data_IF_197941921844
#
_entry.id   IF_197941921844
#
_cell.length_a   1.000
_cell.length_b   1.000
_cell.length_c   1.000
_cell.angle_alpha   90.00
_cell.angle_beta   90.00
_cell.angle_gamma   90.00
#
_symmetry.space_group_name_H-M   'P 1'
#
loop_
_entity.id
_entity.type
_entity.pdbx_description
1 polymer ?
#
# COMPACT_ATOMS: atom_id res chain seq x y z
N UNK A 1 44.00 -28.31 40.81
CA UNK A 1 44.35 -28.19 39.12
C UNK A 1 44.12 -29.34 38.27
N UNK A 2 44.08 -30.57 38.64
CA UNK A 2 44.05 -31.70 38.23
C UNK A 2 42.16 -31.98 38.00
N UNK A 3 41.71 -31.77 38.59
CA UNK A 3 40.13 -31.93 38.58
C UNK A 3 39.40 -31.03 37.21
N UNK A 4 39.90 -30.01 36.82
CA UNK A 4 39.20 -29.26 35.86
C UNK A 4 39.92 -29.72 34.93
N UNK A 5 41.08 -30.47 34.55
CA UNK A 5 41.39 -30.97 33.25
C UNK A 5 40.72 -32.17 32.61
N UNK A 6 40.66 -32.97 33.82
CA UNK A 6 39.85 -34.44 33.53
C UNK A 6 38.10 -34.13 32.71
N UNK A 7 37.74 -33.03 33.71
CA UNK A 7 36.56 -32.54 33.55
C UNK A 7 35.92 -31.88 32.06
N UNK A 8 37.06 -31.28 31.40
CA UNK A 8 36.97 -30.81 29.96
C UNK A 8 37.23 -32.10 29.33
N UNK A 9 38.23 -32.83 29.48
CA UNK A 9 38.47 -34.08 27.96
C UNK A 9 36.80 -34.73 28.52
N UNK A 10 36.43 -35.23 29.29
CA UNK A 10 35.10 -35.99 29.33
C UNK A 10 33.92 -35.07 28.71
N UNK A 11 33.97 -33.86 28.78
CA UNK A 11 32.55 -33.47 27.68
C UNK A 11 33.46 -33.32 26.23
N UNK A 12 34.43 -33.32 25.77
CA UNK A 12 34.76 -33.70 24.53
C UNK A 12 34.76 -34.84 23.92
N UNK A 13 35.00 -35.97 24.53
CA UNK A 13 34.77 -37.10 24.21
C UNK A 13 33.10 -37.77 24.55
N UNK A 14 32.21 -36.58 25.03
CA UNK A 14 30.79 -37.02 25.35
C UNK A 14 30.52 -36.50 23.78
N UNK A 15 30.66 -35.46 23.47
CA UNK A 15 30.63 -34.64 22.49
C UNK A 15 30.70 -35.34 21.16
N UNK A 16 31.76 -35.84 21.01
CA UNK A 16 32.26 -36.90 19.94
C UNK A 16 31.35 -37.94 19.56
N UNK A 17 31.26 -38.94 20.70
CA UNK A 17 30.57 -40.13 21.01
C UNK A 17 28.91 -39.54 20.06
N UNK A 18 28.34 -38.64 20.74
CA UNK A 18 26.94 -38.28 20.47
C UNK A 18 27.09 -37.94 18.51
N UNK A 19 28.16 -37.09 18.28
CA UNK A 19 28.61 -36.67 16.73
C UNK A 19 28.35 -38.42 15.97
N UNK A 20 29.13 -39.11 16.27
CA UNK A 20 29.37 -40.23 15.87
C UNK A 20 27.94 -41.08 15.62
N UNK A 21 27.31 -41.45 16.63
CA UNK A 21 25.72 -41.71 16.79
C UNK A 21 25.02 -41.49 16.15
N UNK A 22 24.84 -40.12 15.63
CA UNK A 22 24.13 -39.43 14.61
C UNK A 22 24.25 -39.93 13.27
N UNK A 23 25.40 -40.18 12.82
CA UNK A 23 26.11 -40.22 11.35
C UNK A 23 25.52 -41.82 11.63
N UNK A 24 26.00 -42.83 12.53
CA UNK A 24 25.25 -44.26 12.07
C UNK A 24 24.03 -44.31 11.93
N UNK A 25 22.93 -43.68 12.31
CA UNK A 25 21.34 -43.78 12.15
C UNK A 25 20.76 -43.23 10.61
N UNK A 26 21.94 -42.46 9.54
CA UNK A 26 22.05 -42.49 8.55
C UNK A 26 22.02 -43.57 7.47
N UNK A 27 21.68 -44.87 7.63
CA UNK A 27 22.70 -45.72 6.84
C UNK A 27 21.34 -47.44 7.28
N UNK A 28 20.55 -47.12 7.99
CA UNK A 28 19.66 -48.36 8.22
C UNK A 28 18.51 -47.85 7.15
N UNK A 29 18.06 -47.78 6.35
CA UNK A 29 17.06 -48.15 5.76
C UNK A 29 16.96 -48.78 4.21
N UNK A 30 16.86 -50.52 4.04
CA UNK A 30 16.71 -51.47 3.30
C UNK A 30 15.32 -51.92 3.11
N UNK A 31 14.94 -51.45 2.19
CA UNK A 31 13.64 -51.73 1.89
C UNK A 31 12.18 -52.66 1.66
N UNK A 32 11.58 -52.68 1.86
CA UNK A 32 10.22 -53.66 1.36
C UNK A 32 9.13 -52.75 0.43
N UNK A 33 8.94 -53.39 -0.43
CA UNK A 33 7.36 -52.96 -1.32
C UNK A 33 6.16 -52.86 -0.32
N UNK A 34 5.56 -51.93 -0.53
CA UNK A 34 4.11 -51.36 -0.02
C UNK A 34 3.08 -50.80 -1.11
N UNK A 35 2.08 -51.36 -1.58
CA UNK A 35 1.40 -51.14 -2.27
C UNK A 35 0.47 -49.30 -2.40
N UNK A 36 0.12 -49.19 -3.62
CA UNK A 36 -0.50 -48.20 -4.24
C UNK A 36 -1.56 -47.80 -3.61
N UNK A 37 -1.78 -47.14 -2.06
CA UNK A 37 -2.92 -46.23 -1.97
C UNK A 37 -3.20 -44.98 -3.24
N UNK A 38 -4.17 -44.89 -3.97
CA UNK A 38 -5.12 -43.80 -4.76
C UNK A 38 -4.91 -42.64 -3.91
N UNK A 39 -4.25 -41.44 -4.03
CA UNK A 39 -4.62 -40.22 -3.63
C UNK A 39 -3.59 -39.57 -2.53
N UNK A 40 -2.64 -39.26 -3.22
CA UNK A 40 -1.14 -38.02 -2.52
C UNK A 40 -1.06 -37.39 -3.57
N UNK A 41 -1.18 -36.08 -3.64
CA UNK A 41 -0.67 -35.20 -4.64
C UNK A 41 1.15 -35.11 -4.27
N UNK A 42 2.12 -35.30 -5.56
CA UNK A 42 3.10 -35.60 -5.82
C UNK A 42 3.82 -34.25 -5.71
N UNK A 43 4.64 -34.02 -4.55
CA UNK A 43 5.45 -32.72 -3.96
C UNK A 43 6.82 -32.98 -5.02
N UNK A 44 7.12 -32.90 -6.26
CA UNK A 44 8.28 -32.52 -6.59
C UNK A 44 8.11 -31.26 -7.19
N UNK A 45 9.72 -30.68 -6.79
CA UNK A 45 9.91 -29.32 -7.30
C UNK A 45 10.37 -29.33 -8.57
N UNK A 46 10.07 -27.97 -8.95
CA UNK A 46 10.26 -27.39 -10.88
C UNK A 46 9.20 -27.62 -11.48
N UNK A 47 8.39 -26.65 -11.74
CA UNK A 47 6.94 -26.34 -12.39
C UNK A 47 5.95 -25.84 -12.04
N UNK A 48 6.62 -24.43 -12.40
CA UNK A 48 4.98 -22.77 -12.10
C UNK A 48 4.55 -23.58 -13.65
N UNK A 49 3.49 -24.46 -13.11
CA UNK A 49 2.26 -24.52 -14.01
C UNK A 49 1.78 -22.93 -14.85
N UNK A 50 2.66 -22.69 -15.61
CA UNK A 50 2.14 -21.38 -16.53
C UNK A 50 0.82 -21.65 -17.16
N UNK A 51 0.02 -22.28 -16.88
CA UNK A 51 -1.60 -22.30 -17.89
C UNK A 51 -2.08 -22.90 -16.82
N UNK A 52 -2.57 -22.50 -15.59
CA UNK A 52 -4.13 -22.13 -14.71
C UNK A 52 -3.88 -21.44 -14.94
N UNK A 53 -5.49 -20.89 -16.33
CA UNK A 53 -6.46 -19.94 -15.93
C UNK A 53 -7.10 -19.94 -14.99
N UNK A 54 -6.65 -19.03 -13.88
CA UNK A 54 -7.66 -18.75 -12.90
C UNK A 54 -8.46 -18.06 -13.39
N UNK A 55 -9.51 -18.78 -13.46
CA UNK A 55 -10.96 -18.28 -13.81
C UNK A 55 -11.66 -17.32 -12.36
N UNK A 56 -11.89 -16.08 -12.17
CA UNK A 56 -12.57 -15.74 -10.51
C UNK A 56 -12.18 -14.21 -11.00
N UNK A 57 -13.13 -13.49 -10.37
CA UNK A 57 -13.65 -12.24 -9.89
C UNK A 57 -12.33 -11.51 -9.70
N UNK A 58 -12.39 -10.09 -10.17
CA UNK A 58 -11.35 -9.31 -10.64
C UNK A 58 -11.54 -8.27 -9.79
N UNK A 59 -10.25 -7.94 -9.05
CA UNK A 59 -10.07 -6.94 -8.20
C UNK A 59 -10.17 -5.65 -8.94
N UNK A 60 -11.31 -4.84 -8.73
CA UNK A 60 -11.19 -3.54 -9.48
C UNK A 60 -10.29 -2.25 -9.00
N UNK A 61 -9.76 -2.31 -7.98
CA UNK A 61 -8.47 -1.52 -7.96
C UNK A 61 -7.20 -2.09 -7.71
N UNK A 62 -6.96 -3.36 -8.46
CA UNK A 62 -5.77 -3.76 -8.73
C UNK A 62 -5.64 -4.42 -10.40
N UNK A 63 -7.07 -4.80 -11.07
CA UNK A 63 -6.99 -5.83 -11.94
C UNK A 63 -6.63 -7.15 -11.76
N UNK A 64 -6.36 -7.74 -10.78
CA UNK A 64 -5.69 -9.25 -10.04
C UNK A 64 -7.08 -9.88 -9.76
N UNK A 65 -6.79 -10.85 -10.40
CA UNK A 65 -8.00 -12.39 -10.18
C UNK A 65 -8.03 -12.73 -8.52
N UNK A 66 -9.01 -12.71 -8.37
CA UNK A 66 -9.07 -13.08 -6.59
C UNK A 66 -10.12 -13.89 -6.52
N UNK A 67 -10.11 -14.98 -5.11
CA UNK A 67 -10.94 -15.88 -4.82
C UNK A 67 -12.23 -15.58 -4.86
N UNK A 68 -12.62 -14.28 -3.99
CA UNK A 68 -13.70 -14.15 -3.51
C UNK A 68 -14.08 -12.79 -4.37
N UNK A 69 -15.48 -12.66 -4.64
CA UNK A 69 -15.69 -11.23 -5.74
C UNK A 69 -16.00 -10.01 -3.84
N UNK A 70 -15.20 -9.21 -3.98
CA UNK A 70 -15.32 -8.22 -3.42
C UNK A 70 -15.96 -6.62 -4.46
N UNK A 71 -16.16 -6.85 -5.70
CA UNK A 71 -15.97 -5.48 -6.15
C UNK A 71 -17.43 -4.51 -6.15
N UNK A 72 -18.23 -5.03 -5.33
CA UNK A 72 -19.53 -4.74 -4.94
C UNK A 72 -19.09 -3.50 -3.52
N UNK A 73 -18.02 -4.17 -2.50
CA UNK A 73 -18.19 -3.47 -1.55
C UNK A 73 -17.26 -2.05 -1.47
N UNK A 74 -17.69 -1.64 -0.86
CA UNK A 74 -16.81 0.10 -0.52
C UNK A 74 -15.43 -0.33 0.13
N UNK A 75 -14.40 0.41 -0.50
CA UNK A 75 -12.94 0.25 0.20
C UNK A 75 -12.61 0.69 0.94
N UNK A 76 -11.80 1.03 2.29
CA UNK A 76 -11.48 1.18 3.26
C UNK A 76 -10.11 2.52 2.40
N UNK A 77 -10.29 3.70 2.67
CA UNK A 77 -9.36 4.96 2.47
C UNK A 77 -8.59 5.37 3.73
N UNK A 78 -7.52 4.88 3.98
CA UNK A 78 -6.64 5.00 5.16
C UNK A 78 -5.70 6.29 5.20
N UNK A 79 -6.06 6.79 5.90
CA UNK A 79 -4.74 8.02 6.19
C UNK A 79 -3.57 7.73 6.83
N UNK A 80 -2.07 7.62 6.21
CA UNK A 80 -0.87 7.76 6.89
C UNK A 80 -0.25 8.63 6.73
N UNK A 81 0.50 8.52 8.02
CA UNK A 81 1.65 9.27 8.31
C UNK A 81 2.90 9.08 7.64
N UNK A 82 3.53 9.46 7.17
CA UNK A 82 4.45 9.83 6.15
C UNK A 82 6.24 10.88 6.97
N UNK A 83 5.57 11.62 8.29
CA UNK A 83 7.00 11.84 8.46
C UNK A 83 7.90 10.77 9.08
N UNK A 84 9.40 11.17 9.24
CA UNK A 84 10.87 10.71 9.25
C UNK A 84 10.49 9.90 10.47
N UNK A 85 9.67 10.16 11.95
CA UNK A 85 9.63 9.26 12.90
C UNK A 85 8.63 8.78 13.28
N UNK A 86 7.40 8.62 12.06
CA UNK A 86 6.19 7.61 11.96
C UNK A 86 6.90 6.50 10.67
N UNK A 87 7.96 6.27 10.20
CA UNK A 87 8.36 5.17 8.93
C UNK A 87 9.09 4.53 10.40
N UNK A 88 9.16 2.78 10.28
CA UNK A 88 8.28 2.52 8.80
C UNK A 88 6.55 2.37 8.97
N UNK A 89 6.55 2.73 7.86
CA UNK A 89 4.61 2.67 7.88
C UNK A 89 4.35 1.06 8.41
N UNK A 90 3.20 1.04 8.36
CA UNK A 90 2.75 -0.53 8.59
C UNK A 90 1.58 -1.13 7.94
N UNK A 91 1.55 -2.29 7.04
CA UNK A 91 0.11 -2.47 5.86
C UNK A 91 -0.03 -1.88 4.84
N UNK A 92 1.10 -0.72 4.32
CA UNK A 92 1.20 -0.59 3.10
C UNK A 92 1.34 -1.51 1.59
N UNK A 93 2.62 -2.52 2.42
CA UNK A 93 2.52 -3.62 1.13
C UNK A 93 0.82 -4.39 0.75
N UNK A 94 0.17 -4.20 1.20
CA UNK A 94 -1.19 -4.56 1.24
C UNK A 94 -2.30 -3.50 0.68
N UNK A 95 -1.97 -2.77 0.98
CA UNK A 95 -3.09 -1.59 -0.38
C UNK A 95 -2.78 -1.64 -1.90
N UNK A 96 -3.98 -2.01 -2.10
CA UNK A 96 -4.37 -1.63 -3.46
C UNK A 96 -4.00 -0.73 -4.33
N UNK A 97 -4.06 0.49 -3.94
CA UNK A 97 -3.88 1.87 -3.85
C UNK A 97 -3.37 3.05 -3.00
N UNK A 98 -1.91 3.70 -3.19
CA UNK A 98 -1.59 4.64 -2.56
C UNK A 98 -1.52 5.81 -2.94
N UNK A 99 -2.06 7.01 -2.31
CA UNK A 99 -1.96 8.13 -3.05
C UNK A 99 -0.64 9.02 -2.05
N UNK A 100 -0.09 10.02 -2.73
CA UNK A 100 0.97 10.48 -1.91
C UNK A 100 0.57 11.90 -2.13
N UNK A 101 0.66 12.83 -1.59
CA UNK A 101 0.89 14.20 -1.81
C UNK A 101 1.03 15.26 -0.80
N UNK A 102 1.44 16.19 -1.04
CA UNK A 102 1.92 17.46 0.20
C UNK A 102 1.37 18.03 1.28
N UNK A 103 1.64 17.97 2.03
CA UNK A 103 1.07 18.49 3.53
C UNK A 103 1.57 19.32 4.30
N UNK A 104 1.44 19.55 5.60
CA UNK A 104 2.23 20.49 6.58
C UNK A 104 3.55 20.26 6.40
N UNK A 105 4.57 21.55 6.72
CA UNK A 105 5.61 21.57 7.15
C UNK A 105 6.58 21.18 5.89
N UNK A 106 6.06 20.95 4.50
CA UNK A 106 6.90 20.50 3.10
C UNK A 106 7.39 19.04 3.32
N UNK A 107 6.17 18.03 4.18
CA UNK A 107 6.47 16.89 4.19
C UNK A 107 5.33 16.41 3.17
N UNK A 108 5.02 14.99 3.08
CA UNK A 108 4.05 14.43 2.41
C UNK A 108 3.20 13.24 2.97
N UNK A 109 2.27 13.49 2.71
CA UNK A 109 1.13 12.10 3.64
C UNK A 109 0.51 11.48 2.75
N UNK A 110 0.10 10.02 2.88
CA UNK A 110 -0.53 9.10 2.25
C UNK A 110 -1.81 8.73 2.42
N UNK A 111 -2.57 7.98 1.44
CA UNK A 111 -3.94 7.73 2.07
C UNK A 111 -3.59 6.48 0.89
N UNK A 112 -3.63 5.22 1.92
CA UNK A 112 -3.82 4.38 1.26
C UNK A 112 -5.28 3.14 0.93
N UNK A 113 -5.44 3.12 0.17
CA UNK A 113 -6.73 2.30 -0.65
C UNK A 113 -6.86 0.94 -0.86
N UNK A 114 -7.70 0.15 0.22
CA UNK A 114 -7.91 -0.99 0.23
C UNK A 114 -9.06 -1.47 0.07
N UNK A 115 -9.05 -3.00 -0.44
CA UNK A 115 -10.30 -3.77 -1.18
C UNK A 115 -10.85 -4.07 0.24
N UNK A 116 -9.78 -4.64 1.57
CA UNK A 116 -10.55 -5.20 2.11
C UNK A 116 -9.03 -4.96 3.65
N UNK A 117 -9.79 -4.80 5.04
CA UNK A 117 -8.76 -4.53 6.10
C UNK A 117 -8.41 -5.60 6.99
N UNK A 118 -9.22 -6.68 6.97
CA UNK A 118 -9.47 -7.78 7.83
C UNK A 118 -8.37 -8.41 7.63
N UNK A 119 -7.25 -8.63 9.23
CA UNK A 119 -6.37 -9.16 9.70
C UNK A 119 -5.20 -8.63 9.33
N UNK A 120 -5.40 -7.54 8.85
CA UNK A 120 -3.56 -6.84 8.47
C UNK A 120 -4.52 -5.64 9.91
N UNK A 121 -2.53 -5.15 10.21
CA UNK A 121 -2.19 -3.79 11.35
C UNK A 121 -2.25 -2.57 9.94
N UNK A 122 -2.74 -1.59 10.27
CA UNK A 122 -2.42 -0.24 9.37
C UNK A 122 -2.19 0.63 10.51
N UNK A 123 -1.30 1.34 9.68
CA UNK A 123 -0.56 3.25 10.58
C UNK A 123 0.91 3.15 10.34
N UNK A 124 1.72 4.12 10.73
CA UNK A 124 0.79 4.99 12.17
C UNK A 124 -0.33 6.24 11.20
N UNK A 125 -1.44 6.00 11.56
CA UNK A 125 -2.74 6.87 11.25
C UNK A 125 -2.70 8.65 11.23
N UNK A 126 -2.45 9.21 10.09
CA UNK A 126 -2.82 10.55 10.37
C UNK A 126 -4.02 11.36 9.93
N UNK A 127 -4.20 12.62 10.15
CA UNK A 127 -5.12 13.29 10.50
C UNK A 127 -5.81 13.79 8.97
N UNK A 128 -7.13 13.71 8.67
CA UNK A 128 -7.58 14.35 7.39
C UNK A 128 -7.09 15.89 6.89
N UNK A 129 -7.47 15.85 5.50
CA UNK A 129 -7.52 16.97 4.49
C UNK A 129 -8.59 17.17 3.50
N UNK A 130 -9.20 18.20 3.37
CA UNK A 130 -9.75 18.32 1.91
C UNK A 130 -10.02 17.52 1.28
N UNK A 131 -8.70 17.53 0.75
CA UNK A 131 -8.37 17.27 -0.70
C UNK A 131 -8.11 15.62 -0.52
N UNK A 132 -7.79 14.99 0.35
CA UNK A 132 -7.82 13.60 0.97
C UNK A 132 -9.46 13.18 0.70
N UNK A 133 -10.55 13.99 1.53
CA UNK A 133 -11.67 13.24 1.44
C UNK A 133 -12.39 13.25 0.35
N UNK A 134 -12.13 14.39 -0.26
CA UNK A 134 -12.70 14.63 -1.74
C UNK A 134 -12.02 13.41 -2.30
N UNK A 135 -10.94 12.79 -2.23
CA UNK A 135 -10.22 11.37 -2.90
C UNK A 135 -10.97 9.77 -2.66
N UNK A 136 -11.66 10.53 -1.24
CA UNK A 136 -11.55 9.20 -0.60
C UNK A 136 -13.35 9.01 -0.75
N UNK A 137 -13.67 10.26 -1.07
CA UNK A 137 -15.70 10.22 -1.45
C UNK A 137 -15.76 9.68 -3.19
N UNK A 138 -14.46 10.08 -3.72
CA UNK A 138 -14.68 9.45 -4.97
C UNK A 138 -14.73 7.67 -5.46
N UNK A 139 -14.52 7.45 -4.34
CA UNK A 139 -14.01 5.85 -4.14
C UNK A 139 -15.48 5.40 -3.38
N UNK A 140 -16.32 6.48 -3.02
CA UNK A 140 -17.28 5.88 -2.06
C UNK A 140 -16.61 5.15 -1.06
N UNK A 141 -15.68 5.55 -0.32
CA UNK A 141 -14.84 4.74 0.55
C UNK A 141 -15.01 5.15 1.87
N UNK A 142 -15.13 3.86 2.81
CA UNK A 142 -15.48 4.12 4.33
C UNK A 142 -13.72 4.89 4.53
N UNK A 143 -13.70 6.21 4.91
CA UNK A 143 -12.52 7.15 5.27
C UNK A 143 -12.26 6.78 6.84
N UNK A 144 -10.92 6.38 6.73
CA UNK A 144 -9.95 6.23 8.18
C UNK A 144 -8.99 7.11 8.67
N UNK A 145 -9.09 7.72 10.20
CA UNK A 145 -8.14 8.68 9.86
C UNK A 145 -7.67 8.88 11.45
N UNK A 146 -7.04 9.72 11.46
CA UNK A 146 -6.54 10.39 13.49
C UNK A 146 -6.41 11.74 13.63
N UNK A 147 -7.13 12.51 13.68
CA UNK A 147 -8.01 14.03 13.72
C UNK A 147 -7.78 14.35 12.26
N UNK A 148 -8.77 16.10 12.45
CA UNK A 148 -8.34 16.43 11.19
C UNK A 148 -8.06 18.06 11.42
N UNK A 149 -8.05 18.36 10.22
CA UNK A 149 -8.28 20.19 10.34
C UNK A 149 -9.54 20.83 10.45
N UNK A 150 -10.10 21.50 10.67
CA UNK A 150 -11.49 22.04 11.09
C UNK A 150 -12.48 21.88 9.80
N UNK A 151 -11.38 22.60 8.77
CA UNK A 151 -12.25 22.39 6.98
C UNK A 151 -12.65 20.83 7.10
N UNK A 152 -11.54 19.99 7.31
CA UNK A 152 -11.82 18.56 6.73
C UNK A 152 -12.90 17.91 7.78
N UNK A 153 -13.05 18.32 9.16
CA UNK A 153 -14.21 17.85 9.77
C UNK A 153 -15.63 18.39 9.29
N UNK A 154 -15.54 19.89 9.11
CA UNK A 154 -16.32 20.41 8.20
C UNK A 154 -16.97 19.29 6.96
N UNK A 155 -16.31 19.20 5.44
CA UNK A 155 -16.32 18.23 4.75
C UNK A 155 -16.92 17.13 5.36
N UNK A 156 -16.40 16.13 5.97
CA UNK A 156 -16.66 15.43 6.10
C UNK A 156 -18.36 15.27 6.99
N UNK A 157 -18.47 15.96 7.99
CA UNK A 157 -20.32 16.26 8.13
C UNK A 157 -21.13 16.99 6.82
N UNK A 158 -20.68 17.59 5.91
CA UNK A 158 -21.70 18.39 5.31
C UNK A 158 -21.78 17.23 3.90
N UNK A 159 -20.75 16.55 3.41
CA UNK A 159 -20.46 15.66 2.33
C UNK A 159 -21.30 14.46 3.18
N UNK A 160 -21.85 14.22 4.21
CA UNK A 160 -21.92 12.86 4.56
C UNK A 160 -21.01 11.72 4.14
N UNK A 161 -19.33 11.71 4.82
CA UNK A 161 -18.68 10.74 4.42
C UNK A 161 -18.71 9.40 5.77
N UNK A 162 -18.41 8.39 5.36
CA UNK A 162 -18.63 7.65 6.73
C UNK A 162 -17.29 7.69 7.36
N UNK A 163 -16.78 7.64 8.08
CA UNK A 163 -15.40 7.59 8.40
C UNK A 163 -15.58 7.23 10.15
N UNK A 164 -14.12 6.65 10.10
CA UNK A 164 -13.77 6.51 11.55
C UNK A 164 -12.61 7.29 12.13
N UNK A 165 -12.72 8.15 13.06
CA UNK A 165 -11.67 8.80 13.51
C UNK A 165 -10.74 8.52 14.81
N UNK A 166 -10.12 7.91 15.20
CA UNK A 166 -9.13 7.52 16.07
C UNK A 166 -8.49 8.11 17.14
N UNK A 167 -9.13 9.35 16.69
CA UNK A 167 -8.72 10.90 17.96
C UNK A 167 -10.22 11.52 18.26
N UNK A 168 -10.97 11.70 17.79
CA UNK A 168 -12.61 12.06 18.06
C UNK A 168 -13.35 11.08 17.77
N UNK A 169 -13.13 9.82 17.37
CA UNK A 169 -14.28 8.91 17.02
C UNK A 169 -15.62 8.77 18.45
N UNK A 170 -16.83 8.78 18.09
CA UNK A 170 -17.61 8.87 19.23
C UNK A 170 -18.46 7.58 19.10
N UNK A 171 -18.73 7.20 18.12
CA UNK A 171 -19.50 6.09 17.95
C UNK A 171 -19.05 4.49 18.74
N UNK A 172 -20.06 4.30 19.87
CA UNK A 172 -19.59 3.19 20.85
C UNK A 172 -18.64 2.29 20.51
N UNK A 173 -17.89 1.41 20.76
CA UNK A 173 -16.97 0.73 20.69
C UNK A 173 -15.70 0.83 19.42
N UNK A 174 -16.03 1.92 18.90
CA UNK A 174 -15.05 2.68 17.51
C UNK A 174 -13.70 2.83 18.05
N UNK A 175 -13.58 3.06 19.80
CA UNK A 175 -12.30 2.82 20.15
C UNK A 175 -11.35 2.09 20.04
N UNK A 176 -11.91 0.75 20.35
CA UNK A 176 -11.45 -0.20 20.44
C UNK A 176 -10.64 -0.87 19.30
N UNK A 177 -10.99 -0.21 18.13
CA UNK A 177 -10.50 -0.57 16.88
C UNK A 177 -8.92 -0.33 16.51
N UNK A 178 -8.37 1.14 17.80
CA UNK A 178 -7.31 1.61 17.66
C UNK A 178 -6.22 1.34 19.21
N UNK A 179 -5.04 1.47 18.91
CA UNK A 179 -3.81 1.48 19.85
C UNK A 179 -2.97 2.23 19.32
N UNK A 180 -2.17 2.66 20.45
CA UNK A 180 -1.12 3.69 20.62
C UNK A 180 0.24 2.46 20.57
N UNK A 181 1.26 2.15 19.49
CA UNK A 181 2.33 1.71 19.84
C UNK A 181 3.36 1.87 21.08
N UNK A 182 3.23 0.66 22.16
CA UNK A 182 4.01 1.05 23.05
C UNK A 182 5.72 0.94 22.71
N UNK A 183 6.03 0.26 21.59
CA UNK A 183 7.12 0.56 21.39
C UNK A 183 7.80 1.26 21.13
N UNK A 184 7.32 2.48 20.31
CA UNK A 184 7.47 3.91 20.13
C UNK A 184 7.33 4.77 21.00
N UNK A 185 6.33 4.68 21.77
CA UNK A 185 5.82 5.66 22.92
C UNK A 185 7.26 5.25 23.81
N UNK A 186 7.94 3.78 23.76
CA UNK A 186 9.35 3.88 24.71
C UNK A 186 10.37 4.55 24.29
N UNK A 187 10.25 4.39 22.69
CA UNK A 187 11.67 5.08 22.12
C UNK A 187 11.98 6.54 21.85
N UNK A 188 10.32 7.13 22.74
CA UNK A 188 10.27 8.53 22.51
C UNK A 188 9.78 9.52 21.66
N UNK A 189 8.93 8.52 20.76
CA UNK A 189 8.54 8.98 19.64
C UNK A 189 6.95 9.79 19.68
N UNK A 190 6.98 11.24 19.37
CA UNK A 190 5.96 11.96 19.54
C UNK A 190 4.17 11.29 19.54
N UNK A 191 3.71 11.17 20.11
CA UNK A 191 2.34 10.43 20.14
C UNK A 191 1.13 10.42 19.26
N UNK A 192 1.44 11.08 18.24
CA UNK A 192 1.23 11.83 16.81
C UNK A 192 1.88 10.87 15.65
N UNK A 193 2.53 10.02 15.91
CA UNK A 193 3.49 8.81 15.26
C UNK A 193 2.91 7.96 15.74
N UNK A 194 2.24 7.28 16.53
CA UNK A 194 2.38 5.74 17.47
C UNK A 194 0.58 5.00 17.39
N UNK A 195 -0.22 6.29 16.50
CA UNK A 195 -2.04 5.53 16.55
C UNK A 195 -1.22 4.24 15.29
N UNK A 196 -1.71 3.36 15.56
CA UNK A 196 -2.47 2.15 14.68
C UNK A 196 -4.06 1.62 14.82
N UNK A 197 -4.26 1.19 13.68
CA UNK A 197 -5.59 0.60 13.54
C UNK A 197 -5.31 -1.26 13.36
N UNK A 198 -6.34 -1.45 14.66
CA UNK A 198 -6.67 -3.35 14.32
C UNK A 198 -7.41 -2.89 12.88
N UNK A 199 -7.42 -4.00 11.95
CA UNK A 199 -7.91 -4.08 10.75
C UNK A 199 -9.27 -5.26 10.86
N UNK A 200 -9.14 -6.31 11.94
CA UNK A 200 -10.31 -6.96 11.92
C UNK A 200 -11.29 -6.26 13.07
N UNK A 201 -10.84 -5.62 13.83
CA UNK A 201 -11.70 -4.70 14.66
C UNK A 201 -11.96 -3.60 14.17
N UNK A 202 -11.69 -3.21 12.87
CA UNK A 202 -12.11 -2.15 12.30
C UNK A 202 -13.36 -2.42 11.46
N UNK A 203 -13.04 -3.45 10.56
CA UNK A 203 -13.84 -4.06 9.68
C UNK A 203 -15.10 -4.98 10.34
N UNK A 204 -14.83 -5.46 11.51
CA UNK A 204 -15.98 -5.50 12.16
C UNK A 204 -16.99 -4.22 12.81
N UNK A 205 -16.19 -3.46 13.26
CA UNK A 205 -17.24 -2.31 13.78
C UNK A 205 -17.94 -1.84 12.53
N UNK A 206 -17.48 -1.72 11.17
CA UNK A 206 -17.65 -1.56 9.96
C UNK A 206 -18.89 -1.79 9.63
N UNK A 207 -19.34 -3.25 9.72
CA UNK A 207 -20.16 -3.79 9.50
C UNK A 207 -21.24 -3.97 10.38
N UNK A 208 -21.38 -3.66 11.51
CA UNK A 208 -22.05 -3.64 12.22
C UNK A 208 -22.73 -1.78 11.90
N UNK A 209 -21.93 -0.69 11.51
CA UNK A 209 -22.61 0.45 11.52
C UNK A 209 -22.50 1.18 10.65
N UNK A 210 -22.24 0.78 9.09
CA UNK A 210 -22.13 1.22 8.10
C UNK A 210 -23.00 0.59 6.90
N UNK A 211 -23.12 0.84 5.62
CA UNK A 211 -23.55 0.54 4.50
C UNK A 211 -22.17 -0.42 3.75
N UNK A 212 -22.30 -1.41 3.64
CA UNK A 212 -20.77 -1.86 2.84
C UNK A 212 -20.42 -2.01 1.77
N UNK A 213 -21.73 -1.75 0.87
CA UNK A 213 -21.70 -2.03 -0.45
C UNK A 213 -22.36 -0.77 -1.31
N UNK A 214 -21.75 -0.62 -2.56
CA UNK A 214 -21.93 0.42 -3.22
C UNK A 214 -23.44 0.29 -3.63
N UNK A 215 -23.66 1.75 -3.98
CA UNK A 215 -24.88 1.87 -4.29
C UNK A 215 -25.35 1.22 -5.49
N UNK A 216 -26.07 0.40 -5.74
CA UNK A 216 -26.37 -0.23 -7.61
C UNK A 216 -25.95 1.06 -8.69
N UNK A 217 -26.07 1.86 -8.66
CA UNK A 217 -25.97 2.83 -9.68
C UNK A 217 -24.06 3.58 -9.40
N UNK A 218 -23.42 2.98 -8.68
CA UNK A 218 -22.59 3.65 -8.43
C UNK A 218 -21.22 2.94 -9.62
N UNK A 219 -20.62 3.45 -10.20
CA UNK A 219 -19.22 2.70 -11.13
C UNK A 219 -17.99 2.52 -10.15
N UNK A 220 -17.91 1.12 -10.00
CA UNK A 220 -17.04 0.50 -9.38
C UNK A 220 -15.76 0.14 -10.27
N UNK A 221 -15.60 0.71 -10.95
CA UNK A 221 -14.77 0.39 -12.11
C UNK A 221 -13.23 1.83 -11.53
N UNK A 222 -13.83 3.14 -10.48
CA UNK A 222 -13.02 3.57 -9.87
C UNK A 222 -12.74 4.40 -10.82
N UNK A 223 -13.12 4.32 -12.84
CA UNK A 223 -11.83 4.72 -13.34
C UNK A 223 -10.93 4.51 -13.83
N UNK A 224 -10.77 3.12 -13.38
CA UNK A 224 -9.51 2.01 -13.67
C UNK A 224 -9.89 1.28 -15.14
N UNK A 225 -8.85 1.42 -15.86
CA UNK A 225 -8.69 -0.08 -16.51
C UNK A 225 -7.44 -0.73 -17.02
N UNK A 226 -7.45 -2.29 -16.86
CA UNK A 226 -6.03 -2.99 -16.91
C UNK A 226 -6.25 -3.55 -17.92
N UNK A 227 -4.96 -3.81 -18.64
CA UNK A 227 -4.61 -4.74 -19.36
C UNK A 227 -2.65 -5.71 -19.28
N UNK A 228 -3.36 -6.43 -19.76
CA UNK A 228 -2.11 -7.40 -19.72
C UNK A 228 -0.80 -6.63 -20.16
N UNK A 229 -1.23 -6.05 -21.19
CA UNK A 229 0.00 -5.53 -22.18
C UNK A 229 -0.23 -4.08 -21.91
N UNK A 230 -0.51 -3.32 -21.08
CA UNK A 230 -0.45 -1.83 -20.68
C UNK A 230 1.06 -1.21 -21.08
N UNK A 231 2.05 -2.02 -20.94
CA UNK A 231 3.38 -1.71 -21.10
C UNK A 231 3.63 -0.63 -22.46
N UNK A 232 3.10 -1.68 -23.70
CA UNK A 232 2.92 -1.07 -25.05
C UNK A 232 1.94 0.39 -24.98
N UNK A 233 1.93 1.05 -24.46
CA UNK A 233 1.36 2.31 -24.26
C UNK A 233 2.49 2.99 -24.05
N UNK A 234 3.85 2.91 -23.30
CA UNK A 234 4.76 3.44 -23.24
C UNK A 234 5.82 3.69 -23.94
N UNK A 235 6.04 4.73 -24.65
CA UNK A 235 6.62 5.47 -25.99
C UNK A 235 8.51 5.59 -25.01
N UNK A 236 8.43 6.15 -24.17
CA UNK A 236 9.72 6.31 -23.41
C UNK A 236 10.42 5.44 -22.18
N UNK A 237 11.75 5.22 -22.21
CA UNK A 237 12.64 4.19 -21.40
C UNK A 237 12.78 5.30 -19.67
N UNK A 238 12.28 5.26 -18.75
CA UNK A 238 13.20 5.45 -17.73
C UNK A 238 12.80 4.51 -16.35
N UNK A 239 13.72 3.86 -16.14
CA UNK A 239 13.92 3.03 -15.09
C UNK A 239 14.05 3.40 -13.91
N UNK A 240 14.42 4.61 -13.55
CA UNK A 240 14.30 5.70 -12.51
C UNK A 240 13.77 6.51 -12.50
N UNK A 241 12.98 7.32 -11.45
CA UNK A 241 12.81 8.71 -11.81
C UNK A 241 12.32 9.19 -10.10
N UNK A 242 12.20 10.35 -9.90
CA UNK A 242 12.05 11.23 -8.99
C UNK A 242 10.87 11.99 -8.64
N UNK A 243 9.90 12.43 -8.05
CA UNK A 243 8.95 12.85 -7.68
C UNK A 243 9.37 14.19 -6.67
N UNK A 244 9.58 15.41 -6.48
CA UNK A 244 9.74 16.39 -5.93
C UNK A 244 8.40 17.54 -5.53
N UNK A 245 8.07 17.11 -4.00
CA UNK A 245 6.67 17.58 -3.49
C UNK A 245 6.99 19.10 -2.95
N UNK A 246 8.33 19.06 -2.17
CA UNK A 246 8.91 20.31 -1.85
C UNK A 246 10.43 20.03 -1.41
N UNK A 247 10.42 19.95 0.12
CA UNK A 247 11.84 19.63 1.07
C UNK A 247 11.42 17.82 0.71
N UNK A 248 10.71 17.34 0.35
CA UNK A 248 10.49 15.77 0.37
C UNK A 248 10.58 15.53 -0.95
N UNK A 249 11.07 14.30 -1.27
CA UNK A 249 10.92 13.56 -2.66
C UNK A 249 10.63 11.86 -2.70
N UNK A 250 9.95 11.55 -3.25
CA UNK A 250 10.23 10.10 -3.91
C UNK A 250 10.58 9.50 -4.74
N UNK A 251 11.71 8.59 -4.63
CA UNK A 251 12.33 7.98 -5.92
C UNK A 251 11.71 6.67 -6.22
N UNK A 252 11.38 6.77 -7.54
CA UNK A 252 11.00 5.14 -7.92
C UNK A 252 11.88 4.11 -8.62
N UNK A 253 12.15 3.18 -8.62
CA UNK A 253 13.58 2.23 -8.91
C UNK A 253 12.82 0.77 -9.18
N UNK A 254 12.97 0.55 -10.76
CA UNK A 254 12.31 -0.21 -11.62
C UNK A 254 13.13 -1.69 -11.23
N UNK A 255 12.60 -2.69 -10.80
CA UNK A 255 13.24 -3.89 -10.58
C UNK A 255 12.88 -4.95 -11.88
N UNK A 256 13.96 -5.27 -12.62
CA UNK A 256 13.92 -5.58 -13.73
C UNK A 256 12.95 -7.32 -13.60
N UNK A 257 13.48 -7.93 -12.52
CA UNK A 257 13.79 -9.50 -12.40
C UNK A 257 12.20 -9.38 -11.45
N UNK A 258 11.84 -8.23 -10.85
CA UNK A 258 9.99 -8.59 -10.34
C UNK A 258 9.64 -7.99 -11.06
N UNK A 259 9.84 -7.10 -12.26
CA UNK A 259 8.64 -6.57 -12.81
C UNK A 259 8.09 -5.44 -12.00
N UNK A 260 8.33 -4.71 -11.23
CA UNK A 260 7.92 -4.00 -10.45
C UNK A 260 8.56 -2.44 -9.88
N UNK A 261 8.20 -1.85 -9.68
CA UNK A 261 9.06 -0.26 -8.85
C UNK A 261 8.62 -0.54 -7.21
N UNK A 262 9.96 0.03 -6.64
CA UNK A 262 9.87 0.15 -5.60
C UNK A 262 10.03 1.75 -5.41
N UNK A 263 8.96 2.17 -4.23
CA UNK A 263 9.54 3.87 -3.63
C UNK A 263 10.59 3.89 -2.59
N UNK A 264 11.44 4.77 -2.97
CA UNK A 264 12.29 5.04 -1.83
C UNK A 264 12.23 6.75 -1.44
N UNK A 265 12.29 7.06 -0.28
CA UNK A 265 11.70 7.72 0.98
C UNK A 265 13.36 8.32 0.91
N UNK A 266 14.11 10.16 0.94
CA UNK A 266 14.96 10.31 1.89
C UNK A 266 16.69 9.40 1.01
N UNK A 267 16.23 8.38 0.59
CA UNK A 267 17.43 7.66 -0.33
C UNK A 267 17.22 6.02 0.26
N UNK A 268 16.36 6.12 1.29
CA UNK A 268 16.02 4.67 1.95
C UNK A 268 14.72 4.01 0.96
N UNK A 269 15.01 2.61 1.01
CA UNK A 269 13.87 2.22 0.75
C UNK A 269 12.19 2.44 1.71
N UNK A 270 11.49 1.99 0.65
CA UNK A 270 10.33 2.00 1.43
C UNK A 270 9.36 0.55 1.97
N UNK A 271 10.46 0.18 2.74
CA UNK A 271 9.24 -1.07 3.18
C UNK A 271 8.16 -0.81 4.01
N UNK A 272 7.44 -1.99 4.35
CA UNK A 272 6.06 -1.82 5.29
C UNK A 272 6.76 -2.71 6.96
N UNK A 273 6.80 -1.60 7.62
CA UNK A 273 7.16 -2.44 8.72
C UNK A 273 6.59 -3.55 9.84
N UNK A 274 5.43 -3.98 9.28
CA UNK A 274 4.53 -5.01 9.46
C UNK A 274 5.13 -6.13 9.23
N UNK A 275 6.01 -5.93 8.18
CA UNK A 275 6.20 -7.53 7.44
C UNK A 275 7.76 -7.41 6.67
N UNK A 276 8.24 -6.67 6.87
CA UNK A 276 9.42 -6.18 6.49
C UNK A 276 9.54 -6.17 4.86
N UNK A 277 8.49 -6.00 4.01
CA UNK A 277 8.13 -6.74 2.47
C UNK A 277 8.37 -5.23 1.88
N UNK A 278 9.28 -5.13 0.73
CA UNK A 278 9.22 -3.98 -0.17
C UNK A 278 7.83 -3.73 -0.70
N UNK A 279 7.51 -2.33 -0.84
CA UNK A 279 6.18 -2.37 -1.76
C UNK A 279 6.20 -2.28 -3.30
N UNK A 280 5.91 -3.45 -3.78
CA UNK A 280 5.72 -3.98 -4.89
C UNK A 280 4.70 -3.07 -5.90
N UNK A 281 5.28 -2.31 -6.81
CA UNK A 281 4.23 -1.47 -7.55
C UNK A 281 4.64 -1.87 -8.77
N UNK A 282 3.33 -2.16 -9.99
CA UNK A 282 3.18 -2.47 -11.04
C UNK A 282 3.43 -1.25 -12.04
N UNK A 283 2.53 -0.25 -10.76
CA UNK A 283 2.13 1.18 -11.69
C UNK A 283 2.45 2.63 -10.39
N UNK A 284 3.15 3.32 -11.20
CA UNK A 284 3.26 4.72 -10.68
C UNK A 284 2.35 5.78 -11.79
N UNK A 285 1.62 6.78 -11.15
CA UNK A 285 1.51 7.63 -11.84
C UNK A 285 1.35 8.79 -10.92
N UNK A 286 1.65 9.98 -12.10
CA UNK A 286 1.93 11.47 -11.27
C UNK A 286 1.60 11.95 -11.81
N UNK A 287 0.20 13.35 -11.20
CA UNK A 287 -0.37 14.46 -11.35
C UNK A 287 0.13 14.97 -11.12
N UNK A 288 0.04 16.25 -11.89
CA UNK A 288 0.29 17.71 -11.98
C UNK A 288 -0.50 18.41 -11.42
N UNK A 289 -0.58 18.60 -10.18
CA UNK A 289 -1.79 19.71 -9.59
C UNK A 289 -1.44 20.64 -9.16
N UNK A 290 -2.48 21.89 -9.39
CA UNK A 290 -2.07 23.41 -9.06
C UNK A 290 -2.01 23.07 -7.46
N UNK A 291 -1.22 23.61 -6.55
CA UNK A 291 -1.18 23.12 -5.04
C UNK A 291 -0.63 24.91 -4.09
N UNK A 292 -1.57 24.90 -3.36
CA UNK A 292 -0.71 26.32 -2.77
C UNK A 292 -0.98 25.92 -1.23
N UNK A 293 -0.15 26.91 -0.54
CA UNK A 293 -0.33 27.43 0.56
C UNK A 293 -1.31 28.14 1.35
N UNK A 294 -2.49 27.65 2.05
CA UNK A 294 -3.51 28.37 2.34
C UNK A 294 -3.42 29.47 3.45
N UNK A 295 -2.54 28.79 4.65
CA UNK A 295 -2.48 29.59 5.71
C UNK A 295 -0.97 29.50 6.75
N UNK A 296 -0.68 30.12 7.33
CA UNK A 296 0.58 30.28 8.23
C UNK A 296 0.72 28.79 9.05
N UNK A 297 0.10 27.89 8.81
CA UNK A 297 0.32 26.51 9.90
C UNK A 297 1.01 25.53 8.27
N UNK A 298 0.50 26.39 6.97
CA UNK A 298 0.82 25.15 6.55
C UNK A 298 0.45 24.31 5.51
N UNK A 299 -1.43 24.62 5.94
CA UNK A 299 -1.95 24.11 5.07
C UNK A 299 -2.23 24.07 3.75
N UNK A 300 -2.01 22.99 2.97
CA UNK A 300 -2.57 23.05 1.47
C UNK A 300 -4.06 23.14 0.83
N UNK A 301 -3.86 24.21 -0.13
CA UNK A 301 -5.25 23.38 -0.98
C UNK A 301 -4.55 22.30 -2.54
N UNK A 302 -5.27 22.09 -3.00
CA UNK A 302 -5.05 21.62 -4.02
C UNK A 302 -6.00 21.38 -5.31
N UNK A 303 -5.75 21.69 -6.70
CA UNK A 303 -7.22 21.96 -7.41
C UNK A 303 -7.27 20.52 -8.31
N UNK A 304 -8.24 19.55 -7.76
CA UNK A 304 -8.34 18.07 -7.90
C UNK A 304 -9.49 17.93 -8.82
N UNK A 305 -10.09 19.00 -9.17
CA UNK A 305 -11.00 18.59 -10.07
C UNK A 305 -11.27 19.86 -11.85
N UNK A 306 -11.40 19.11 -12.70
CA UNK A 306 -11.05 19.74 -14.20
C UNK A 306 -10.20 18.90 -14.65
N UNK A 307 -9.26 19.67 -14.83
CA UNK A 307 -8.06 18.42 -15.83
C UNK A 307 -6.72 18.88 -15.76
N UNK A 308 -5.84 18.07 -16.00
CA UNK A 308 -4.24 18.31 -15.77
C UNK A 308 -3.59 17.00 -17.12
N UNK A 309 -2.03 17.66 -16.90
CA UNK A 309 -1.36 16.68 -17.07
C UNK A 309 -0.55 15.95 -16.48
N UNK A 310 0.11 14.63 -16.66
CA UNK A 310 0.54 13.93 -15.49
C UNK A 310 1.47 12.48 -16.60
N UNK A 311 2.14 11.98 -16.25
CA UNK A 311 2.67 10.82 -16.10
C UNK A 311 2.40 9.49 -15.53
N UNK A 312 2.65 8.07 -16.70
CA UNK A 312 1.72 6.82 -16.63
C UNK A 312 3.47 6.01 -16.36
N UNK A 313 4.03 5.25 -15.54
CA UNK A 313 5.08 4.58 -15.50
C UNK A 313 4.75 2.92 -15.05
N UNK A 314 5.19 2.60 -16.44
CA UNK A 314 5.07 0.83 -15.91
C UNK A 314 6.01 0.08 -16.69
N UNK A 315 6.50 -1.14 -16.40
CA UNK A 315 7.18 -1.96 -17.00
C UNK A 315 9.02 -1.45 -17.47
N UNK A 316 8.93 -0.23 -16.16
CA UNK A 316 10.37 0.64 -16.36
C UNK A 316 10.31 1.53 -17.99
N UNK A 317 9.14 2.20 -18.15
CA UNK A 317 8.60 2.92 -19.37
C UNK A 317 7.97 3.44 -19.01
N UNK A 318 7.79 4.82 -19.99
CA UNK A 318 6.40 5.89 -19.37
C UNK A 318 6.18 6.89 -20.27
N UNK A 319 5.02 7.14 -20.32
CA UNK A 319 3.86 7.58 -21.41
C UNK A 319 3.36 8.96 -20.61
N UNK A 320 3.62 10.32 -21.33
CA UNK A 320 2.93 11.63 -20.93
C UNK A 320 1.30 11.38 -20.95
N UNK A 321 0.29 11.51 -19.50
CA UNK A 321 -0.93 11.07 -19.69
C UNK A 321 -1.96 12.94 -19.65
N UNK A 322 -2.83 12.68 -19.84
CA UNK A 322 -3.55 13.79 -19.31
C UNK A 322 -4.46 13.21 -18.84
N UNK A 323 -4.99 13.74 -17.19
CA UNK A 323 -6.25 13.48 -15.89
C UNK A 323 -7.96 14.18 -16.62
N UNK A 324 -8.58 13.33 -16.19
CA UNK A 324 -10.02 14.84 -15.93
C UNK A 324 -10.75 14.34 -14.42
N UNK A 325 -11.23 15.24 -13.66
CA UNK A 325 -11.87 15.20 -12.98
C UNK A 325 -13.54 15.71 -12.70
N UNK A 326 -14.41 15.29 -13.18
CA UNK A 326 -15.36 16.58 -13.14
C UNK A 326 -15.55 17.29 -11.80
N UNK A 327 -16.10 16.73 -10.95
CA UNK A 327 -16.12 16.72 -9.68
C UNK A 327 -15.23 16.86 -8.27
N UNK A 328 -15.70 16.59 -6.71
CA UNK A 328 -15.29 16.29 -6.11
C UNK A 328 -16.15 14.39 -5.75
N UNK A 329 -17.21 13.94 -6.22
CA UNK A 329 -17.63 12.54 -6.30
C UNK A 329 -16.89 11.94 -7.35
N UNK A 330 -16.59 12.32 -8.45
CA UNK A 330 -16.30 11.78 -9.26
C UNK A 330 -14.66 11.06 -9.28
N UNK A 331 -14.43 9.85 -9.78
CA UNK A 331 -12.43 9.34 -9.81
C UNK A 331 -11.72 10.34 -10.73
N UNK A 332 -10.59 9.64 -10.85
CA UNK A 332 -9.53 10.56 -11.78
C UNK A 332 -9.60 9.18 -13.67
N UNK A 333 -9.98 9.92 -14.33
CA UNK A 333 -10.07 9.51 -15.65
C UNK A 333 -8.87 9.84 -16.63
N UNK A 334 -7.83 8.95 -17.18
CA UNK A 334 -7.09 9.32 -17.27
C UNK A 334 -7.16 8.94 -19.06
N UNK A 335 -6.40 9.64 -19.57
CA UNK A 335 -6.04 9.12 -21.31
C UNK A 335 -4.83 9.48 -22.17
N UNK A 336 -4.48 8.91 -23.09
CA UNK A 336 -3.32 9.46 -23.76
C UNK A 336 -3.13 10.68 -24.21
N UNK A 337 -2.27 10.97 -24.78
CA UNK A 337 -2.21 12.54 -25.33
C UNK A 337 -3.21 12.81 -26.70
N UNK A 338 -3.40 11.62 -27.27
CA UNK A 338 -4.48 11.43 -28.36
C UNK A 338 -5.93 10.92 -27.91
N UNK A 339 -6.60 11.25 -26.23
CA UNK A 339 -7.43 11.01 -25.90
C UNK A 339 -7.72 9.51 -25.95
N UNK A 340 -7.05 8.64 -25.99
CA UNK A 340 -7.57 6.78 -25.87
C UNK A 340 -7.31 7.03 -24.54
N UNK A 341 -8.05 6.21 -23.78
CA UNK A 341 -7.80 5.64 -22.22
C UNK A 341 -6.90 5.17 -22.19
N UNK A 342 -5.96 5.48 -21.11
CA UNK A 342 -5.06 4.72 -20.40
C UNK A 342 -5.90 3.55 -19.97
N UNK A 343 -4.88 2.57 -19.96
CA UNK A 343 -4.55 1.02 -19.20
C UNK A 343 -4.16 1.06 -18.48
N UNK A 344 -3.95 0.40 -16.82
CA UNK A 344 -2.96 0.03 -16.25
C UNK A 344 -2.35 -1.85 -16.02
N UNK A 345 -1.29 -1.39 -15.86
CA UNK A 345 -1.00 -3.09 -15.53
C UNK A 345 -1.38 -3.75 -14.64
N UNK A 346 -1.81 -5.36 -14.38
CA UNK A 346 -2.38 -5.79 -12.97
C UNK A 346 -1.69 -5.53 -12.14
N UNK A 347 -1.69 -5.27 -10.84
CA UNK A 347 -0.83 -5.27 -9.67
C UNK A 347 -1.56 -3.55 -9.17
N UNK A 348 -0.53 -3.31 -8.15
CA UNK A 348 -0.76 -2.02 -7.13
C UNK A 348 -0.53 -0.82 -8.40
N UNK A 349 -0.74 0.19 -7.27
CA UNK A 349 -0.95 1.62 -8.13
C UNK A 349 -0.09 2.81 -7.28
N UNK A 350 0.86 3.53 -7.19
CA UNK A 350 1.20 4.75 -6.70
C UNK A 350 0.56 6.03 -7.04
N UNK A 351 -0.13 6.59 -6.41
CA UNK A 351 -0.57 7.89 -7.71
C UNK A 351 0.02 9.09 -6.17
N UNK A 352 1.11 9.47 -7.20
CA UNK A 352 1.83 11.15 -6.67
C UNK A 352 0.81 12.40 -7.09
N UNK A 353 0.01 12.84 -5.99
CA UNK A 353 -0.06 14.61 -6.39
C UNK A 353 0.78 15.52 -6.17
N UNK A 354 1.76 15.49 -7.91
CA UNK A 354 3.23 16.61 -7.56
C UNK A 354 2.39 17.85 -8.11
N UNK A 355 3.16 19.26 -7.00
CA UNK A 355 2.82 20.20 -6.75
C UNK A 355 3.33 20.97 -8.36
N UNK A 356 2.05 21.05 -9.31
CA UNK A 356 2.47 21.79 -10.59
C UNK A 356 3.69 23.07 -10.69
N UNK A 357 3.47 23.41 -9.72
CA UNK A 357 4.84 25.02 -9.30
C UNK A 357 6.19 24.34 -8.33
N UNK A 358 6.55 22.96 -8.33
CA UNK A 358 7.56 22.40 -7.65
C UNK A 358 8.08 23.03 -8.96
N UNK A 359 9.78 23.52 -8.35
CA UNK A 359 10.66 23.64 -8.79
C UNK A 359 11.73 22.33 -10.00
N UNK A 360 11.75 21.45 -9.06
CA UNK A 360 11.83 20.05 -9.58
C UNK A 360 10.83 19.59 -10.42
N UNK A 361 9.77 19.46 -10.08
CA UNK A 361 9.02 18.77 -10.89
C UNK A 361 9.31 16.84 -10.38
N UNK A 362 9.50 16.40 -11.57
CA UNK A 362 9.92 15.16 -12.35
C UNK A 362 11.32 14.96 -12.77
N UNK A 363 12.33 14.23 -12.34
CA UNK A 363 13.18 14.29 -13.16
C UNK A 363 13.75 12.75 -12.88
N UNK A 364 13.79 12.37 -14.53
CA UNK A 364 14.31 11.03 -14.66
C UNK A 364 15.87 10.79 -14.66
N UNK A 365 15.93 9.42 -13.90
CA UNK A 365 17.61 9.32 -13.41
C UNK A 365 17.99 8.69 -14.15
N UNK A 366 17.19 7.85 -15.27
CA UNK A 366 18.20 6.93 -16.53
C UNK A 366 17.79 6.91 -17.70
#
# INVERSE_FOLDING_TARGET
>A
NLQNVRCFNLKRILALVLSVLMVLCLFAGCGKDEEKSPNAPDVNGDGLNKNEVVSGPINPLTGEKVSEDKSDLRPYCVMINNHPDARPSVGLSQASIIYEALAEGGITRMMAVFNDVDGITVGSLRSARPYYISMAQAYDAIYIHAGGSEQAYSDIKTLGIDNMDGVRGARSGEASSYYRDQTRLSQGKNVEHTLFADGSKLASFCKNNYELKHDSSYDNTYGLSFAEDAVSQCTSSSADFTVYYSYYNTTFKYDADKKCYHAFISGDEYIDGGNNSSIDLANVIVLNVPTKTIDSYGRQAMELTGSGSGYFFTGGKYVEIKWTRADRADNFHYTLKDGTPLNLSVGKTWISIAPLDSTKGIVFNG
#
